data_IF_070849690409
#
_entry.id   IF_070849690409
#
_cell.length_a   1.000
_cell.length_b   1.000
_cell.length_c   1.000
_cell.angle_alpha   90.00
_cell.angle_beta   90.00
_cell.angle_gamma   90.00
#
_symmetry.space_group_name_H-M   'P 1'
#
loop_
_entity.id
_entity.type
_entity.pdbx_description
1 polymer ?
#
# COMPACT_ATOMS: atom_id res chain seq x y z
N UNK A 1 12.52 -11.26 12.46
CA UNK A 1 12.20 -9.93 11.72
C UNK A 1 10.36 -9.57 12.03
N UNK A 2 9.95 -8.45 12.32
CA UNK A 2 8.49 -8.62 12.46
C UNK A 2 7.87 -8.44 11.57
N UNK A 3 6.37 -9.48 11.42
CA UNK A 3 5.90 -9.27 10.69
C UNK A 3 5.14 -8.27 9.49
N UNK A 4 5.23 -8.30 8.35
CA UNK A 4 4.34 -6.94 7.28
C UNK A 4 2.87 -7.30 8.11
N UNK A 5 2.14 -6.34 8.07
CA UNK A 5 0.69 -6.09 8.25
C UNK A 5 -0.21 -5.70 7.48
N UNK A 6 -1.27 -6.31 6.90
CA UNK A 6 -1.98 -6.21 5.51
C UNK A 6 -3.18 -5.67 6.30
N UNK A 7 -3.90 -4.62 6.23
CA UNK A 7 -5.45 -4.03 6.65
C UNK A 7 -6.39 -3.90 5.52
N UNK A 8 -7.76 -4.41 5.82
CA UNK A 8 -8.22 -4.32 4.59
C UNK A 8 -9.07 -2.69 5.31
N UNK A 9 -9.44 -1.68 4.38
CA UNK A 9 -9.59 -0.33 5.10
C UNK A 9 -10.89 -0.19 3.24
N UNK A 10 -12.05 -0.42 4.40
CA UNK A 10 -13.21 -0.49 3.35
C UNK A 10 -13.26 -1.92 2.28
N UNK A 11 -12.97 -1.64 1.26
CA UNK A 11 -12.83 -2.30 -0.31
C UNK A 11 -11.28 -2.00 -0.68
N UNK A 12 -10.31 -1.68 -0.03
CA UNK A 12 -8.97 -1.64 -0.35
C UNK A 12 -8.33 -2.38 0.31
N UNK A 13 -6.91 -3.11 0.15
CA UNK A 13 -5.57 -3.62 0.89
C UNK A 13 -4.74 -2.35 1.20
N UNK A 14 -4.45 -2.44 2.19
CA UNK A 14 -3.02 -1.17 2.80
C UNK A 14 -2.26 -2.19 3.28
N UNK A 15 -0.65 -2.26 2.71
CA UNK A 15 0.06 -2.77 3.37
C UNK A 15 0.85 -1.82 4.13
N UNK A 16 1.41 -2.43 5.19
CA UNK A 16 2.06 -1.65 6.05
C UNK A 16 3.50 -2.40 6.27
N UNK A 17 4.89 -1.97 6.44
CA UNK A 17 5.55 -2.67 6.87
C UNK A 17 5.79 -2.61 7.98
N UNK A 18 6.83 -3.61 9.30
CA UNK A 18 7.39 -3.64 10.73
C UNK A 18 7.48 -3.14 11.01
N UNK A 19 7.81 -1.54 11.00
CA UNK A 19 7.93 -0.64 11.47
C UNK A 19 7.09 0.56 11.20
N UNK A 20 5.68 0.19 10.77
CA UNK A 20 3.93 0.90 10.56
C UNK A 20 3.97 2.13 9.74
N UNK A 21 5.49 1.91 8.59
CA UNK A 21 5.16 2.75 7.18
C UNK A 21 4.15 1.99 6.53
N UNK A 22 3.98 2.78 5.45
CA UNK A 22 2.56 2.49 4.34
C UNK A 22 3.02 2.20 3.19
N UNK A 23 2.80 1.11 2.12
CA UNK A 23 2.94 1.31 0.99
C UNK A 23 1.98 2.27 -0.17
N UNK A 24 2.58 3.28 -0.10
CA UNK A 24 2.59 4.48 -1.01
C UNK A 24 1.24 4.50 -1.79
N UNK A 25 1.54 3.45 -2.59
CA UNK A 25 0.64 2.86 -3.77
C UNK A 25 -0.84 2.50 -3.35
N UNK A 26 -0.79 1.78 -2.47
CA UNK A 26 -2.12 1.14 -1.81
C UNK A 26 -2.81 2.50 -0.99
N UNK A 27 -2.03 3.40 -0.18
CA UNK A 27 -2.55 4.19 0.18
C UNK A 27 -3.31 5.26 -0.76
N UNK A 28 -2.44 5.31 -1.50
CA UNK A 28 -3.19 6.48 -2.88
C UNK A 28 -4.17 5.24 -3.18
N UNK A 29 -4.15 4.13 -3.60
CA UNK A 29 -5.45 3.26 -3.52
C UNK A 29 -6.54 3.88 -3.11
N UNK A 30 -6.21 3.44 -1.91
CA UNK A 30 -7.63 3.43 -1.08
C UNK A 30 -8.17 4.67 -0.79
N UNK A 31 -7.56 5.93 -0.47
CA UNK A 31 -7.80 7.39 -0.48
C UNK A 31 -8.32 7.87 -2.04
N UNK A 32 -7.93 7.72 -3.19
CA UNK A 32 -8.20 8.30 -4.65
C UNK A 32 -9.34 7.99 -4.67
N UNK A 33 -9.65 6.58 -4.34
CA UNK A 33 -10.54 5.42 -5.29
C UNK A 33 -10.30 5.28 -6.30
N UNK A 34 -9.13 5.75 -7.11
CA UNK A 34 -8.26 5.95 -8.13
C UNK A 34 -8.37 4.17 -8.91
N UNK A 35 -9.18 3.88 -10.07
CA UNK A 35 -8.17 2.39 -10.40
C UNK A 35 -6.89 2.07 -11.09
N UNK A 36 -6.12 3.39 -11.15
CA UNK A 36 -4.92 3.52 -11.23
C UNK A 36 -4.13 4.24 -10.78
N UNK A 37 -3.85 3.64 -8.81
CA UNK A 37 -2.92 4.74 -8.47
C UNK A 37 -1.36 4.85 -8.34
N UNK A 38 -0.96 3.72 -9.13
CA UNK A 38 0.64 3.67 -9.76
C UNK A 38 0.53 5.00 -10.82
N UNK A 39 -0.50 5.44 -11.47
CA UNK A 39 0.18 6.47 -12.16
C UNK A 39 -0.26 7.78 -11.73
N UNK A 40 -1.33 7.83 -10.61
CA UNK A 40 -1.20 9.02 -9.51
C UNK A 40 -0.04 9.07 -9.04
N UNK A 41 0.93 8.04 -8.83
CA UNK A 41 2.11 7.96 -7.86
C UNK A 41 3.37 8.49 -9.40
N UNK A 42 3.24 8.11 -10.12
CA UNK A 42 3.98 8.31 -11.34
C UNK A 42 4.30 9.75 -11.60
N UNK A 43 2.88 10.18 -11.43
CA UNK A 43 3.00 11.96 -11.54
C UNK A 43 3.35 12.36 -10.72
N UNK A 44 2.98 11.75 -9.56
CA UNK A 44 3.09 12.93 -8.11
C UNK A 44 5.03 13.07 -8.10
N UNK A 45 5.64 11.62 -8.75
CA UNK A 45 7.21 11.63 -8.54
C UNK A 45 7.36 12.53 -9.89
N UNK A 46 6.98 12.94 -10.65
CA UNK A 46 7.63 13.62 -12.19
C UNK A 46 7.25 14.79 -11.53
N UNK A 47 6.13 15.37 -10.98
CA UNK A 47 5.73 16.73 -11.04
C UNK A 47 6.16 17.25 -9.94
N UNK A 48 6.65 16.31 -8.90
CA UNK A 48 7.03 16.60 -7.20
C UNK A 48 7.96 15.51 -6.70
N UNK A 49 9.05 15.67 -7.23
CA UNK A 49 10.24 14.71 -6.54
C UNK A 49 10.38 14.61 -5.52
N UNK A 50 10.01 15.72 -4.75
CA UNK A 50 10.72 15.84 -2.75
C UNK A 50 9.41 14.98 -2.58
N UNK A 51 8.51 14.66 -3.17
CA UNK A 51 7.71 13.47 -2.41
C UNK A 51 8.32 12.06 -2.89
N UNK A 52 8.75 11.74 -3.44
CA UNK A 52 9.57 10.63 -3.67
C UNK A 52 10.81 10.78 -2.65
N UNK A 53 11.44 11.66 -2.41
CA UNK A 53 12.25 11.64 -0.95
C UNK A 53 11.90 11.57 0.20
N UNK A 54 10.74 11.68 0.47
CA UNK A 54 10.26 11.47 1.43
C UNK A 54 10.00 9.92 1.93
N UNK A 55 10.24 8.96 0.87
CA UNK A 55 9.58 7.54 0.79
C UNK A 55 11.19 6.76 0.41
N UNK A 56 10.92 5.62 1.53
CA UNK A 56 12.07 4.81 1.54
C UNK A 56 11.36 3.94 0.18
N UNK A 57 12.25 3.64 -0.28
CA UNK A 57 11.96 1.74 -0.83
C UNK A 57 11.99 0.42 0.25
N UNK A 58 10.87 -0.09 -0.37
CA UNK A 58 10.77 -1.71 0.57
C UNK A 58 10.05 -2.66 -0.45
N UNK A 59 10.99 -3.75 -0.42
CA UNK A 59 10.23 -4.91 -0.81
C UNK A 59 9.71 -5.70 -0.35
N UNK A 60 8.45 -5.62 -0.47
CA UNK A 60 7.90 -6.53 -0.17
C UNK A 60 7.63 -8.55 -0.30
N UNK A 61 8.25 -8.85 0.11
CA UNK A 61 8.40 -10.10 -0.47
C UNK A 61 7.28 -10.58 -1.02
N UNK A 62 7.14 -11.09 -1.83
CA UNK A 62 5.89 -11.75 -2.81
C UNK A 62 5.28 -12.88 -2.02
N UNK A 63 4.19 -13.12 -1.83
CA UNK A 63 3.15 -13.73 -2.01
C UNK A 63 2.92 -14.65 -0.45
N UNK A 64 2.25 -14.24 0.11
CA UNK A 64 0.82 -14.78 1.17
C UNK A 64 -0.10 -14.96 0.63
N UNK A 65 -0.60 -15.91 0.10
CA UNK A 65 -2.06 -16.37 -0.09
C UNK A 65 -2.54 -16.20 1.53
N UNK A 66 -2.83 -14.92 1.86
CA UNK A 66 -3.86 -15.08 2.93
C UNK A 66 -5.38 -15.72 2.90
N UNK A 67 -5.16 -17.30 3.73
CA UNK A 67 -6.32 -17.36 3.89
C UNK A 67 -7.52 -17.03 4.65
N UNK A 68 -8.84 -16.38 3.79
CA UNK A 68 -9.51 -15.42 4.25
C UNK A 68 -10.43 -16.56 4.90
N UNK A 69 -10.65 -16.42 5.99
CA UNK A 69 -11.99 -17.00 7.00
C UNK A 69 -13.20 -16.61 6.74
N UNK A 70 -14.52 -16.90 5.64
CA UNK A 70 -15.37 -16.21 5.72
C UNK A 70 -16.23 -16.24 7.26
N UNK A 71 -16.58 -14.81 7.37
CA UNK A 71 -17.36 -14.48 9.06
C UNK A 71 -18.89 -14.59 8.17
N UNK A 72 -19.35 -15.06 7.68
CA UNK A 72 -21.42 -15.45 7.96
C UNK A 72 -21.68 -14.72 9.25
N UNK A 73 -22.23 -13.94 8.89
CA UNK A 73 -23.12 -13.37 10.54
C UNK A 73 -24.37 -12.56 9.76
#
# INVERSE_FOLDING_TARGET
>A
MKPVVTLQLEEDTVRFTPDGSIAVVDAIGALSQSPRPEMIWNALRRDHPEAASLCADFKFSGDQAASVADSES
#
